data_IF_395479418504
#
_entry.id   IF_395479418504
#
_cell.length_a   1.000
_cell.length_b   1.000
_cell.length_c   1.000
_cell.angle_alpha   90.00
_cell.angle_beta   90.00
_cell.angle_gamma   90.00
#
_symmetry.space_group_name_H-M   'P 1'
#
loop_
_entity.id
_entity.type
_entity.pdbx_description
1 polymer ?
#
# COMPACT_ATOMS: atom_id res chain seq x y z
N UNK A 1 -9.05 -24.45 -37.20
CA UNK A 1 -7.57 -24.38 -35.73
C UNK A 1 -8.52 -22.87 -34.94
N UNK A 2 -7.93 -23.22 -34.02
CA UNK A 2 -8.83 -22.87 -32.64
C UNK A 2 -8.16 -21.78 -31.94
N UNK A 3 -9.05 -20.91 -30.74
CA UNK A 3 -9.18 -20.54 -29.81
C UNK A 3 -10.52 -20.24 -29.60
N UNK A 4 -11.35 -21.36 -28.93
CA UNK A 4 -11.97 -21.16 -27.54
C UNK A 4 -11.53 -20.95 -26.34
N UNK A 5 -11.99 -19.96 -25.31
CA UNK A 5 -12.49 -20.64 -23.86
C UNK A 5 -13.43 -19.48 -23.81
N UNK A 6 -14.64 -19.98 -23.60
CA UNK A 6 -16.08 -19.93 -22.52
C UNK A 6 -14.82 -19.91 -21.13
N UNK A 7 -14.37 -19.24 -20.38
CA UNK A 7 -14.24 -19.89 -18.84
C UNK A 7 -15.29 -18.87 -17.65
N UNK A 8 -16.45 -19.30 -17.34
CA UNK A 8 -16.88 -19.42 -16.12
C UNK A 8 -16.41 -19.71 -15.02
N UNK A 9 -15.88 -18.70 -14.51
CA UNK A 9 -14.73 -18.78 -12.99
C UNK A 9 -13.19 -19.09 -13.42
N UNK A 10 -12.89 -18.16 -12.17
CA UNK A 10 -13.40 -18.29 -10.86
C UNK A 10 -13.38 -16.68 -9.64
N UNK A 11 -14.12 -16.00 -9.29
CA UNK A 11 -14.59 -15.32 -8.19
C UNK A 11 -13.60 -15.77 -7.58
N UNK A 12 -12.66 -16.76 -6.94
CA UNK A 12 -11.97 -17.26 -6.03
C UNK A 12 -10.29 -17.03 -6.27
N UNK A 13 -9.70 -17.05 -7.36
CA UNK A 13 -8.38 -17.07 -7.59
C UNK A 13 -8.05 -15.01 -6.92
N UNK A 14 -8.99 -14.37 -7.63
CA UNK A 14 -9.18 -12.95 -7.81
C UNK A 14 -9.33 -12.37 -6.41
N UNK A 15 -10.22 -12.97 -5.31
CA UNK A 15 -10.73 -12.87 -4.12
C UNK A 15 -9.30 -13.57 -3.40
N UNK A 16 -8.81 -14.45 -3.75
CA UNK A 16 -7.64 -14.89 -2.76
C UNK A 16 -6.23 -14.17 -2.88
N UNK A 17 -6.03 -13.74 -4.65
CA UNK A 17 -4.82 -12.76 -4.56
C UNK A 17 -5.10 -11.19 -3.66
N UNK A 18 -6.10 -11.06 -3.67
CA UNK A 18 -6.54 -9.57 -3.45
C UNK A 18 -6.73 -10.18 -1.45
N UNK A 19 -7.15 -10.97 -0.96
CA UNK A 19 -6.79 -11.10 0.28
C UNK A 19 -5.29 -11.13 0.52
N UNK A 20 -4.72 -11.74 -0.10
CA UNK A 20 -3.21 -12.21 0.14
C UNK A 20 -2.49 -10.65 -0.17
N UNK A 21 -2.73 -9.97 -1.21
CA UNK A 21 -2.41 -8.77 -1.39
C UNK A 21 -2.59 -7.89 -0.09
N UNK A 22 -3.92 -7.88 0.11
CA UNK A 22 -4.83 -7.14 1.71
C UNK A 22 -3.70 -7.54 2.63
N UNK A 23 -3.55 -8.72 2.93
CA UNK A 23 -2.76 -9.29 4.34
C UNK A 23 -1.55 -8.85 3.92
N UNK A 24 -0.19 -9.30 2.86
CA UNK A 24 0.99 -8.48 2.68
C UNK A 24 1.30 -7.20 3.02
N UNK A 25 0.39 -6.40 2.27
CA UNK A 25 -0.12 -4.91 2.77
C UNK A 25 -0.14 -4.54 4.20
N UNK A 26 -1.01 -5.13 4.82
CA UNK A 26 -0.72 -5.10 5.91
C UNK A 26 0.20 -4.69 7.15
N UNK A 27 0.77 -6.36 6.87
CA UNK A 27 2.23 -7.14 7.23
C UNK A 27 2.99 -5.99 6.60
N UNK A 28 3.57 -5.35 5.48
CA UNK A 28 4.44 -4.33 5.24
C UNK A 28 4.36 -3.16 6.13
N UNK A 29 2.78 -2.38 5.71
CA UNK A 29 2.73 -1.61 6.90
C UNK A 29 2.57 -1.41 7.91
N UNK A 30 2.32 -2.48 8.86
CA UNK A 30 2.85 -2.41 10.26
C UNK A 30 4.34 -2.44 10.80
N UNK A 31 5.14 -3.09 9.74
CA UNK A 31 6.75 -3.39 9.73
C UNK A 31 7.01 -2.00 9.28
N UNK A 32 6.90 -0.63 8.37
CA UNK A 32 7.03 0.20 8.14
C UNK A 32 6.56 1.16 9.48
N UNK A 33 5.42 0.92 10.09
CA UNK A 33 4.90 1.53 10.96
C UNK A 33 5.85 1.63 12.41
N UNK A 34 6.52 0.73 12.29
CA UNK A 34 7.02 0.10 13.74
C UNK A 34 8.40 0.92 13.51
N UNK A 35 9.29 0.89 11.95
CA UNK A 35 10.39 1.08 11.52
C UNK A 35 10.14 3.01 12.30
N UNK A 36 9.07 3.40 12.10
CA UNK A 36 8.87 4.74 12.40
C UNK A 36 8.47 5.22 13.24
N UNK A 37 7.96 4.42 14.45
CA UNK A 37 7.61 4.81 15.55
C UNK A 37 9.00 4.60 16.41
N UNK A 38 10.12 3.79 16.14
CA UNK A 38 11.55 3.31 16.47
C UNK A 38 12.33 4.61 16.35
N UNK A 39 11.98 5.52 15.13
CA UNK A 39 12.52 6.70 14.60
C UNK A 39 12.53 7.96 15.46
N UNK A 40 10.56 8.39 15.20
CA UNK A 40 9.82 9.29 15.38
C UNK A 40 8.52 9.11 16.21
N UNK A 41 9.33 8.82 17.49
CA UNK A 41 7.65 9.09 18.62
C UNK A 41 6.70 9.83 18.76
N UNK A 42 7.10 10.86 18.53
CA UNK A 42 6.44 12.09 18.42
C UNK A 42 5.44 12.42 16.94
N UNK A 43 5.88 11.73 15.97
CA UNK A 43 5.71 11.89 14.55
C UNK A 43 3.80 11.65 14.65
N UNK A 44 3.08 11.36 15.81
CA UNK A 44 1.72 11.20 16.03
C UNK A 44 0.66 12.50 15.32
N UNK A 45 0.74 13.08 14.57
CA UNK A 45 -0.18 13.94 14.15
C UNK A 45 -1.15 13.62 13.77
N UNK A 46 -1.66 12.97 12.81
CA UNK A 46 -2.92 12.17 12.56
C UNK A 46 -2.88 10.91 12.41
N UNK A 47 -3.24 9.42 13.47
CA UNK A 47 -2.77 8.67 13.08
C UNK A 47 -3.47 7.94 11.79
N UNK A 48 -5.07 8.54 10.55
CA UNK A 48 -5.48 8.12 9.64
C UNK A 48 -4.22 8.93 8.60
N UNK A 49 -3.89 9.73 8.55
CA UNK A 49 -2.76 10.15 7.74
C UNK A 49 -1.46 9.20 7.23
N UNK A 50 -1.14 9.09 8.73
CA UNK A 50 -0.02 8.00 8.73
C UNK A 50 -0.46 6.86 8.19
N UNK A 51 -1.45 6.20 8.50
CA UNK A 51 -1.64 4.26 8.25
C UNK A 51 -1.78 5.01 7.05
N UNK A 52 -2.57 5.60 6.34
CA UNK A 52 -2.93 5.90 4.57
C UNK A 52 -1.43 5.91 4.01
N UNK A 53 -0.43 6.68 4.68
CA UNK A 53 0.49 6.69 3.97
C UNK A 53 1.45 5.92 3.60
N UNK A 54 1.42 4.82 4.73
CA UNK A 54 2.65 3.89 5.19
C UNK A 54 1.55 2.69 4.08
N UNK A 55 0.44 2.70 3.86
CA UNK A 55 -0.40 2.00 2.96
C UNK A 55 -0.49 2.24 1.45
N UNK A 56 -0.10 3.46 1.66
CA UNK A 56 0.10 3.88 -0.49
C UNK A 56 1.41 3.49 -0.62
N UNK A 57 2.60 3.61 0.32
CA UNK A 57 3.69 3.15 0.54
C UNK A 57 3.82 1.46 0.07
N UNK A 58 3.32 0.91 1.08
CA UNK A 58 3.84 -0.26 1.27
C UNK A 58 2.96 -1.21 -0.37
N UNK A 59 1.62 -0.83 -0.87
CA UNK A 59 1.23 -1.16 -1.57
C UNK A 59 1.82 -0.85 -3.16
N UNK A 60 2.24 0.10 -3.35
CA UNK A 60 3.22 0.26 -4.48
C UNK A 60 4.49 -0.27 -4.56
N UNK A 61 5.41 -0.75 -2.84
CA UNK A 61 6.76 -1.38 -2.92
C UNK A 61 6.11 -2.92 -3.21
N UNK A 62 4.99 -3.20 -2.98
CA UNK A 62 4.71 -4.92 -3.58
C UNK A 62 4.50 -5.08 -4.79
N UNK A 63 3.77 -4.12 -5.52
CA UNK A 63 3.10 -3.96 -6.89
C UNK A 63 3.59 -2.71 -7.89
N UNK A 64 4.80 -3.06 -7.87
CA UNK A 64 5.47 -1.93 -8.66
C UNK A 64 4.79 -1.35 -10.14
N UNK A 65 4.29 -2.20 -10.22
CA UNK A 65 3.87 -2.40 -11.95
C UNK A 65 2.15 -2.38 -11.93
N UNK A 66 1.61 -1.92 -10.53
CA UNK A 66 -0.13 -2.24 -10.89
C UNK A 66 -0.32 -0.72 -10.49
N UNK A 67 -1.22 -0.29 -11.80
CA UNK A 67 -1.33 1.11 -12.28
C UNK A 67 -2.51 1.46 -10.57
N UNK A 68 -3.34 0.30 -10.31
CA UNK A 68 -4.56 0.15 -9.59
C UNK A 68 -3.85 0.84 -8.04
N UNK A 69 -2.98 0.81 -7.48
CA UNK A 69 -2.28 1.32 -6.41
C UNK A 69 -1.50 2.92 -6.82
N UNK A 70 -1.75 3.53 -7.73
CA UNK A 70 -1.48 5.09 -7.93
C UNK A 70 -2.10 6.12 -6.96
N UNK A 71 -1.32 6.89 -6.57
CA UNK A 71 -1.76 8.29 -6.06
C UNK A 71 -3.08 8.43 -6.34
N UNK A 72 -3.98 8.74 -7.68
CA UNK A 72 -4.69 8.25 -8.06
C UNK A 72 -6.08 8.20 -7.75
N UNK A 73 -5.89 6.52 -7.84
CA UNK A 73 -6.73 5.62 -7.27
C UNK A 73 -6.52 5.59 -5.83
N UNK A 74 -5.74 5.74 -5.05
CA UNK A 74 -5.73 6.24 -3.54
C UNK A 74 -6.58 7.15 -3.07
N UNK A 75 -6.77 8.71 -3.87
CA UNK A 75 -7.65 9.43 -3.46
C UNK A 75 -8.98 9.27 -3.97
N UNK A 76 -9.19 8.21 -4.86
CA UNK A 76 -10.38 7.94 -5.12
C UNK A 76 -10.94 7.07 -3.92
N UNK A 77 -10.32 6.21 -3.46
CA UNK A 77 -10.59 5.33 -2.40
C UNK A 77 -10.59 6.08 -0.89
N UNK A 78 -9.76 7.09 -0.74
CA UNK A 78 -10.08 7.77 0.01
C UNK A 78 -11.42 8.81 0.09
N UNK A 79 -12.17 8.52 -1.04
CA UNK A 79 -13.90 8.90 -0.88
C UNK A 79 -13.92 10.44 -0.76
N UNK A 80 -12.65 11.50 -1.25
CA UNK A 80 -12.49 12.66 -1.04
C UNK A 80 -12.15 13.35 0.28
N UNK A 81 -11.45 12.29 1.49
CA UNK A 81 -11.17 12.91 2.76
C UNK A 81 -9.97 13.36 2.39
N UNK A 82 -8.89 13.03 1.22
CA UNK A 82 -7.72 13.64 0.63
C UNK A 82 -7.61 13.83 -0.77
N UNK A 83 -7.24 15.18 -1.15
CA UNK A 83 -6.74 15.77 -2.42
C UNK A 83 -5.65 14.69 -2.76
N UNK A 84 -6.02 14.90 -4.19
CA UNK A 84 -4.12 13.91 -5.20
C UNK A 84 -2.99 14.56 -4.54
N UNK A 85 -2.94 16.09 -4.16
CA UNK A 85 -2.04 16.53 -3.96
C UNK A 85 -2.05 16.86 -2.41
N UNK A 86 -2.59 16.28 -1.36
CA UNK A 86 -2.31 15.58 -0.20
C UNK A 86 -1.84 14.70 0.25
N UNK A 87 -2.07 13.39 -0.67
CA UNK A 87 -1.84 12.65 -0.80
C UNK A 87 -0.41 11.87 -1.64
N UNK A 88 -0.25 12.56 -2.59
CA UNK A 88 1.33 13.00 -3.14
C UNK A 88 2.12 13.61 -2.12
N UNK A 89 2.07 14.42 -1.11
CA UNK A 89 2.24 15.23 -0.07
C UNK A 89 3.36 13.85 0.67
N UNK A 90 1.58 13.80 1.03
CA UNK A 90 1.75 12.42 2.64
C UNK A 90 2.92 11.37 2.07
N UNK A 91 2.69 10.66 1.06
CA UNK A 91 3.76 10.01 0.10
C UNK A 91 5.25 10.06 -0.05
N UNK A 92 6.02 12.01 -0.27
CA UNK A 92 6.65 12.32 -0.08
C UNK A 92 7.49 12.57 1.43
N UNK A 93 6.89 13.07 2.38
CA UNK A 93 7.12 13.01 3.61
C UNK A 93 7.35 11.52 4.36
N UNK A 94 6.51 10.56 4.11
CA UNK A 94 6.74 9.55 4.43
C UNK A 94 7.86 8.75 3.56
N UNK A 95 7.75 8.55 2.78
CA UNK A 95 9.46 8.22 2.05
C UNK A 95 10.71 9.11 2.49
N UNK A 96 10.56 10.34 2.66
CA UNK A 96 11.29 11.08 3.58
C UNK A 96 11.85 10.33 5.21
N UNK A 97 10.43 10.30 6.14
CA UNK A 97 10.97 9.80 7.08
C UNK A 97 11.28 8.18 7.21
N UNK A 98 11.15 7.51 6.22
CA UNK A 98 11.89 6.04 6.05
C UNK A 98 13.14 6.15 5.15
N UNK A 99 13.67 6.72 5.19
CA UNK A 99 15.12 7.66 4.18
C UNK A 99 15.16 6.73 3.04
N UNK A 100 13.75 5.96 2.40
CA UNK A 100 14.27 5.65 1.23
C UNK A 100 13.91 3.99 1.17
N UNK A 101 14.54 3.98 2.85
CA UNK A 101 14.74 2.32 3.10
C UNK A 101 12.94 1.60 3.10
N UNK A 102 12.17 1.02 1.69
CA UNK A 102 11.02 0.93 1.41
C UNK A 102 11.26 -0.60 1.69
N UNK A 103 12.29 -1.12 1.52
CA UNK A 103 12.57 -2.40 1.07
C UNK A 103 12.55 -3.62 2.85
N UNK A 104 11.33 -4.23 2.44
CA UNK A 104 11.22 -4.78 3.42
C UNK A 104 11.49 -6.72 3.29
N UNK A 105 12.72 -7.29 3.13
CA UNK A 105 12.61 -8.26 2.54
C UNK A 105 11.40 -9.42 2.89
N UNK A 106 10.69 -9.93 2.12
CA UNK A 106 9.87 -11.19 2.60
C UNK A 106 9.95 -12.03 3.79
N UNK A 107 11.07 -12.19 4.22
CA UNK A 107 11.65 -13.51 5.26
C UNK A 107 11.11 -12.21 6.73
N UNK A 108 11.54 -10.45 6.46
CA UNK A 108 10.96 -10.40 7.79
C UNK A 108 9.44 -10.26 7.86
N UNK A 109 8.88 -10.80 7.02
CA UNK A 109 7.13 -10.57 7.16
C UNK A 109 6.38 -12.03 7.27
N UNK A 110 7.51 -12.98 8.12
CA UNK A 110 7.11 -14.27 8.69
C UNK A 110 6.87 -14.16 9.54
#
# INVERSE_FOLDING_TARGET
>A
MPYPPTCSGPFFPYALHQTRLHTMSHLLAVALLKRLKTRFPDALSSGHRLFLSVFVIASKVLYPCDDRYSNENWALVGQGMFALMEINQMEREMCAYLEWLLNVPSEDLE
#
